data_IF_548317942875
#
_entry.id   IF_548317942875
#
_cell.length_a   1.000
_cell.length_b   1.000
_cell.length_c   1.000
_cell.angle_alpha   90.00
_cell.angle_beta   90.00
_cell.angle_gamma   90.00
#
_symmetry.space_group_name_H-M   'P 1'
#
loop_
_entity.id
_entity.type
_entity.pdbx_description
1 polymer ?
#
# COMPACT_ATOMS: atom_id res chain seq x y z
N UNK A 1 -4.81 -0.78 12.35
CA UNK A 1 -3.99 -1.61 11.12
C UNK A 1 -5.42 -2.10 10.84
N UNK A 2 -5.70 -2.18 9.57
CA UNK A 2 -6.77 -2.93 8.85
C UNK A 2 -6.14 -3.77 7.45
N UNK A 3 -5.85 -4.51 7.44
CA UNK A 3 -5.85 -5.63 6.13
C UNK A 3 -6.87 -5.26 4.77
N UNK A 4 -6.20 -4.21 4.07
CA UNK A 4 -7.41 -4.07 3.16
C UNK A 4 -7.23 -4.93 1.98
N UNK A 5 -6.52 -5.53 1.63
CA UNK A 5 -6.06 -6.07 0.32
C UNK A 5 -5.07 -7.51 0.91
N UNK A 6 -5.40 -8.63 0.04
CA UNK A 6 -4.80 -9.80 0.08
C UNK A 6 -4.37 -10.29 -1.09
N UNK A 7 -3.37 -10.06 -1.70
CA UNK A 7 -2.78 -10.95 -3.15
C UNK A 7 -1.84 -11.93 -2.90
N UNK A 8 -1.49 -13.48 -3.07
CA UNK A 8 -0.51 -14.69 -3.12
C UNK A 8 0.20 -13.99 -1.69
N UNK A 9 1.36 -14.04 -1.71
CA UNK A 9 2.11 -13.47 -0.71
C UNK A 9 1.98 -12.55 0.07
N UNK A 10 1.31 -10.86 -0.31
CA UNK A 10 1.51 -10.04 -0.07
C UNK A 10 0.27 -9.78 0.60
N UNK A 11 0.32 -8.82 1.70
CA UNK A 11 -0.92 -8.08 2.58
C UNK A 11 -0.58 -6.62 2.26
N UNK A 12 -2.14 -5.71 1.72
CA UNK A 12 -1.77 -4.68 2.06
C UNK A 12 -2.60 -4.43 3.03
N UNK A 13 -2.10 -3.33 4.25
CA UNK A 13 -2.69 -2.99 5.55
C UNK A 13 -3.15 -0.88 5.28
N UNK A 14 -3.73 -0.96 6.00
CA UNK A 14 -3.61 0.67 6.63
C UNK A 14 -3.79 0.80 7.60
N UNK A 15 -2.38 1.63 8.26
CA UNK A 15 -3.48 1.54 9.97
C UNK A 15 -4.18 2.68 10.17
N UNK A 16 -4.68 2.35 11.32
CA UNK A 16 -5.82 3.59 11.99
C UNK A 16 -5.78 4.69 12.53
N UNK A 17 -4.26 4.84 12.77
CA UNK A 17 -3.23 6.19 13.31
C UNK A 17 -2.49 6.66 12.26
N UNK A 18 -2.96 6.41 11.37
CA UNK A 18 -1.90 7.35 10.29
C UNK A 18 -2.54 8.60 9.82
N UNK A 19 -1.17 8.98 8.99
CA UNK A 19 -1.75 10.34 8.87
C UNK A 19 -1.66 10.92 7.32
N UNK A 20 -2.00 11.82 6.87
CA UNK A 20 -1.94 12.26 5.54
C UNK A 20 -1.07 12.92 5.14
N UNK A 21 -0.39 12.30 3.80
CA UNK A 21 -1.11 12.23 2.85
C UNK A 21 -1.33 10.59 2.51
N UNK A 22 -2.16 10.19 1.97
CA UNK A 22 -2.88 8.87 2.19
C UNK A 22 -1.95 8.16 1.51
N UNK A 23 -1.42 6.72 1.86
CA UNK A 23 -0.33 5.52 2.09
C UNK A 23 -1.06 4.24 2.38
N UNK A 24 -0.16 3.42 1.92
CA UNK A 24 -0.17 1.89 2.65
C UNK A 24 0.88 1.12 2.98
N UNK A 25 0.87 0.61 3.86
CA UNK A 25 1.90 -0.50 3.97
C UNK A 25 1.36 -1.66 3.40
N UNK A 26 2.55 -2.43 2.53
CA UNK A 26 2.90 -3.59 2.43
C UNK A 26 3.84 -4.68 2.84
N UNK A 27 3.43 -5.65 3.01
CA UNK A 27 3.94 -6.75 3.47
C UNK A 27 4.14 -7.79 2.68
N UNK A 28 5.33 -8.70 2.66
CA UNK A 28 5.23 -10.11 2.12
C UNK A 28 7.01 -10.57 2.98
N UNK A 29 7.72 -10.71 2.38
CA UNK A 29 9.13 -11.04 2.87
C UNK A 29 9.84 -9.98 3.66
N UNK A 30 9.90 -8.73 2.89
CA UNK A 30 10.47 -7.61 3.18
C UNK A 30 9.01 -6.46 3.09
N UNK A 31 9.06 -5.14 3.76
CA UNK A 31 7.87 -4.55 4.07
C UNK A 31 7.90 -3.37 2.64
N UNK A 32 7.28 -2.82 2.58
CA UNK A 32 7.60 -1.46 1.81
C UNK A 32 6.01 -0.27 2.18
N UNK A 33 6.52 0.92 2.10
CA UNK A 33 5.33 1.99 2.36
C UNK A 33 5.04 2.85 0.97
N UNK A 34 4.53 2.64 0.53
CA UNK A 34 3.83 3.86 -1.16
C UNK A 34 2.40 4.40 -0.72
N UNK A 35 3.01 5.73 -0.73
CA UNK A 35 2.26 6.58 -1.16
C UNK A 35 1.35 5.85 -2.48
N UNK A 36 0.27 6.91 -2.32
CA UNK A 36 -1.21 6.29 -2.92
C UNK A 36 -1.82 7.64 -3.51
N UNK A 37 -1.75 8.65 -2.52
CA UNK A 37 -2.25 10.40 -3.04
C UNK A 37 -2.07 10.93 -3.97
N UNK A 38 -1.37 10.53 -5.23
CA UNK A 38 -1.12 11.09 -6.35
C UNK A 38 -1.16 10.43 -7.45
N UNK A 39 -1.34 11.13 -8.68
CA UNK A 39 -2.00 9.58 -9.70
C UNK A 39 -1.10 8.77 -9.92
N UNK A 40 0.05 8.65 -9.74
CA UNK A 40 0.87 7.26 -9.82
C UNK A 40 1.26 7.27 -8.67
N UNK A 41 1.30 5.92 -7.76
CA UNK A 41 1.98 5.39 -6.34
C UNK A 41 3.45 5.69 -6.23
N UNK A 42 4.08 6.14 -5.32
CA UNK A 42 5.52 6.55 -5.45
C UNK A 42 5.86 5.61 -3.97
N UNK A 43 7.12 4.79 -4.17
CA UNK A 43 7.54 4.42 -3.14
C UNK A 43 8.26 5.31 -2.02
N UNK A 44 7.84 5.20 -0.89
CA UNK A 44 8.82 5.94 0.27
C UNK A 44 9.80 4.98 0.92
N UNK A 45 9.34 4.04 1.13
CA UNK A 45 10.51 2.92 2.01
C UNK A 45 10.07 1.70 1.34
N UNK A 46 11.00 0.80 1.70
CA UNK A 46 11.25 -0.71 1.46
C UNK A 46 12.25 -1.82 1.87
N UNK A 47 11.79 -2.48 2.50
CA UNK A 47 13.21 -3.44 2.32
C UNK A 47 12.87 -4.85 1.46
N UNK A 48 11.85 -4.65 0.82
CA UNK A 48 11.55 -5.61 -0.22
C UNK A 48 12.81 -5.89 -1.46
N UNK A 49 13.31 -7.49 -1.86
CA UNK A 49 13.72 -7.25 -3.22
C UNK A 49 13.39 -6.57 -4.03
N UNK A 50 13.95 -6.54 -4.75
CA UNK A 50 13.67 -5.85 -6.31
C UNK A 50 12.53 -6.51 -7.37
N UNK A 51 12.16 -8.09 -6.81
CA UNK A 51 11.16 -8.76 -7.59
C UNK A 51 10.44 -8.64 -6.54
N UNK A 52 10.12 -8.44 -5.38
CA UNK A 52 8.92 -7.98 -4.85
C UNK A 52 8.53 -7.27 -4.98
N UNK A 53 9.44 -5.84 -5.34
CA UNK A 53 8.80 -4.49 -5.04
C UNK A 53 7.90 -4.54 -6.79
N UNK A 54 8.65 -5.43 -7.77
CA UNK A 54 7.87 -5.21 -8.96
C UNK A 54 6.47 -5.65 -9.23
N UNK A 55 6.61 -7.16 -8.28
CA UNK A 55 4.97 -7.62 -7.89
C UNK A 55 3.86 -6.92 -7.64
N UNK A 56 4.90 -6.13 -6.04
CA UNK A 56 3.62 -5.02 -5.49
C UNK A 56 3.71 -3.65 -6.17
N UNK A 57 4.47 -2.93 -7.09
CA UNK A 57 3.92 -2.02 -7.74
C UNK A 57 2.88 -2.02 -8.49
N UNK A 58 3.03 -3.26 -9.49
CA UNK A 58 1.64 -3.78 -10.20
C UNK A 58 0.20 -4.26 -9.45
N UNK A 59 0.61 -4.67 -8.73
CA UNK A 59 -0.67 -4.44 -7.24
C UNK A 59 -0.89 -3.17 -6.91
N UNK A 60 -0.61 -2.66 -6.52
CA UNK A 60 -1.16 -1.24 -5.97
C UNK A 60 -1.40 -0.19 -6.86
N UNK A 61 -1.13 -0.33 -8.28
CA UNK A 61 -1.07 0.77 -9.61
C UNK A 61 -2.63 0.06 -9.44
N UNK A 62 -2.85 -1.60 -9.56
CA UNK A 62 -3.98 -2.06 -10.01
C UNK A 62 -5.28 -1.67 -9.66
N UNK A 63 -4.85 -1.37 -8.05
CA UNK A 63 -5.81 -0.94 -6.97
C UNK A 63 -6.14 0.37 -6.47
N UNK A 64 -5.36 1.49 -6.77
CA UNK A 64 -4.79 2.40 -6.14
C UNK A 64 -6.25 3.06 -6.11
N UNK A 65 -7.11 3.13 -6.81
CA UNK A 65 -8.49 4.12 -6.68
C UNK A 65 -9.00 3.34 -5.59
N UNK A 66 -9.29 2.02 -5.38
CA UNK A 66 -10.18 1.31 -4.17
C UNK A 66 -9.06 1.37 -2.99
N UNK A 67 -7.99 1.60 -2.66
CA UNK A 67 -6.92 2.18 -1.64
C UNK A 67 -7.49 3.38 -1.11
N UNK A 68 -7.45 4.13 -2.10
CA UNK A 68 -7.63 5.58 -1.60
C UNK A 68 -9.10 5.59 -1.01
N UNK A 69 -10.13 5.38 -1.28
CA UNK A 69 -11.01 4.99 -0.96
C UNK A 69 -10.97 4.67 0.24
N UNK A 70 -10.54 3.23 0.62
CA UNK A 70 -10.67 2.73 1.76
C UNK A 70 -9.85 3.61 3.09
N UNK A 71 -8.58 4.19 2.17
CA UNK A 71 -7.93 4.97 2.92
C UNK A 71 -8.73 6.23 4.05
N UNK A 72 -9.49 7.03 3.00
CA UNK A 72 -10.66 7.88 3.16
C UNK A 72 -11.85 7.28 4.01
N UNK A 73 -12.32 5.81 3.77
CA UNK A 73 -13.08 5.27 4.97
C UNK A 73 -12.74 5.17 6.46
N UNK A 74 -11.30 5.11 6.67
CA UNK A 74 -10.70 4.95 7.84
C UNK A 74 -10.47 6.28 8.58
N UNK A 75 -9.83 7.40 7.69
CA UNK A 75 -9.50 8.92 8.25
C UNK A 75 -10.52 9.60 8.15
N UNK A 76 -10.96 9.93 7.13
CA UNK A 76 -12.11 10.85 6.83
C UNK A 76 -11.78 11.29 5.96
#
# INVERSE_FOLDING_TARGET
MVTVLRSGAFRVVIYTDDHEPAHVHVFGHGMAKIDISGATPRLIETTMTKGELRKVATLIVRHQAALRERWRDIHG
#
